data_IF_675002427060
#
_entry.id   IF_675002427060
#
_cell.length_a   1.000
_cell.length_b   1.000
_cell.length_c   1.000
_cell.angle_alpha   90.00
_cell.angle_beta   90.00
_cell.angle_gamma   90.00
#
_symmetry.space_group_name_H-M   'P 1'
#
loop_
_entity.id
_entity.type
_entity.pdbx_description
1 polymer ?
#
# COMPACT_ATOMS: atom_id res chain seq x y z
N UNK A 1 -18.18 13.12 -21.53
CA UNK A 1 -17.37 14.39 -21.14
C UNK A 1 -16.80 13.91 -19.68
N UNK A 2 -15.35 13.38 -18.92
CA UNK A 2 -15.06 12.69 -18.33
C UNK A 2 -14.98 13.81 -17.00
N UNK A 3 -14.90 13.60 -15.68
CA UNK A 3 -14.80 14.64 -14.76
C UNK A 3 -12.90 14.70 -14.56
N UNK A 4 -12.51 15.63 -15.13
CA UNK A 4 -11.05 16.28 -14.41
C UNK A 4 -10.26 15.86 -13.97
N UNK A 5 -10.78 16.12 -12.60
CA UNK A 5 -9.96 15.42 -11.69
C UNK A 5 -9.89 13.23 -11.99
N UNK A 6 -10.84 13.44 -12.13
CA UNK A 6 -10.73 11.72 -13.02
C UNK A 6 -10.10 11.44 -13.47
N UNK A 7 -9.90 11.44 -14.59
CA UNK A 7 -8.90 11.61 -15.67
C UNK A 7 -7.64 11.76 -15.46
N UNK A 8 -7.45 13.18 -14.84
CA UNK A 8 -5.79 13.33 -14.24
C UNK A 8 -5.15 12.37 -13.50
N UNK A 9 -6.46 11.80 -12.12
CA UNK A 9 -6.56 10.38 -11.46
C UNK A 9 -5.69 8.88 -12.48
N UNK A 10 -6.56 8.64 -13.42
CA UNK A 10 -6.11 7.83 -14.53
C UNK A 10 -5.35 8.20 -15.21
N UNK A 11 -4.47 9.01 -15.64
CA UNK A 11 -3.63 9.33 -16.21
C UNK A 11 -2.09 8.97 -15.29
N UNK A 12 -2.75 9.31 -13.51
CA UNK A 12 -1.36 9.22 -12.76
C UNK A 12 -1.55 7.87 -12.73
N UNK A 13 -2.40 6.87 -12.47
CA UNK A 13 -2.40 5.44 -12.39
C UNK A 13 -1.70 4.69 -13.58
N UNK A 14 -1.66 5.18 -14.85
CA UNK A 14 -1.48 4.65 -15.78
C UNK A 14 0.06 5.06 -16.29
N UNK A 15 0.47 6.44 -15.77
CA UNK A 15 1.75 7.24 -15.94
C UNK A 15 2.94 6.25 -15.08
N UNK A 16 4.12 5.35 -16.32
CA UNK A 16 4.90 4.44 -15.75
C UNK A 16 5.91 5.27 -14.81
N UNK A 17 5.75 5.77 -14.13
CA UNK A 17 6.45 6.52 -13.26
C UNK A 17 6.91 6.38 -11.57
N UNK A 18 7.27 5.20 -11.16
CA UNK A 18 8.01 4.89 -9.65
C UNK A 18 8.71 4.42 -9.83
N UNK A 19 9.74 5.10 -8.99
CA UNK A 19 11.21 4.88 -8.87
C UNK A 19 11.37 4.03 -7.53
N UNK A 20 10.11 4.36 -7.22
CA UNK A 20 9.69 3.16 -5.89
C UNK A 20 9.07 1.90 -6.32
N UNK A 21 9.08 0.79 -5.49
CA UNK A 21 8.43 -0.44 -6.01
C UNK A 21 7.03 -0.80 -5.54
N UNK A 22 6.66 0.62 -4.85
CA UNK A 22 5.00 0.50 -4.14
C UNK A 22 4.61 1.40 -4.96
N UNK A 23 3.21 1.28 -4.50
CA UNK A 23 2.04 2.42 -4.80
C UNK A 23 1.24 3.09 -3.56
N UNK A 24 1.09 4.18 -3.21
CA UNK A 24 0.20 4.46 -2.30
C UNK A 24 -1.09 5.10 -3.30
N UNK A 25 -2.37 5.06 -2.62
CA UNK A 25 -3.20 5.00 -2.85
C UNK A 25 -4.41 6.05 -1.89
N UNK A 26 -5.00 6.61 -2.07
CA UNK A 26 -5.84 7.46 -0.35
C UNK A 26 -7.40 7.68 -1.56
N UNK A 27 -7.94 7.57 -0.73
CA UNK A 27 -9.38 8.10 -1.40
C UNK A 27 -10.21 8.54 0.47
N UNK A 28 -10.06 9.84 -0.14
CA UNK A 28 -10.70 10.99 1.21
C UNK A 28 -12.21 10.45 1.33
N UNK A 29 -13.08 10.16 0.72
CA UNK A 29 -14.68 10.37 0.90
C UNK A 29 -15.09 9.07 1.07
N UNK A 30 -14.86 8.01 0.63
CA UNK A 30 -15.76 6.38 0.63
C UNK A 30 -14.40 5.30 0.31
N UNK A 31 -14.71 4.32 1.72
CA UNK A 31 -13.81 3.17 2.01
C UNK A 31 -14.27 2.39 1.03
N UNK A 32 -15.25 2.63 0.53
CA UNK A 32 -15.60 1.17 -0.60
C UNK A 32 -14.85 1.50 -2.05
N UNK A 33 -14.34 2.45 -2.16
CA UNK A 33 -13.57 2.66 -3.80
C UNK A 33 -12.26 2.35 -3.22
N UNK A 34 -11.62 2.40 -2.11
CA UNK A 34 -10.39 1.73 -1.73
C UNK A 34 -10.82 0.31 -1.72
N UNK A 35 -11.66 -0.34 -1.33
CA UNK A 35 -11.93 -1.60 -1.20
C UNK A 35 -12.26 -2.01 -2.87
N UNK A 36 -12.74 -1.12 -3.35
CA UNK A 36 -12.87 -1.91 -5.08
C UNK A 36 -11.50 -1.74 -5.66
N UNK A 37 -10.66 -0.64 -5.42
CA UNK A 37 -9.47 -0.79 -6.25
C UNK A 37 -8.72 -2.14 -5.73
N UNK A 38 -8.49 -2.18 -4.40
CA UNK A 38 -7.40 -3.38 -3.48
C UNK A 38 -7.67 -4.63 -4.32
N UNK A 39 -9.74 -4.68 -4.25
CA UNK A 39 -10.09 -6.47 -4.80
C UNK A 39 -9.45 -6.36 -6.09
N UNK A 40 -9.37 -5.32 -7.09
CA UNK A 40 -8.93 -5.17 -8.39
C UNK A 40 -7.68 -5.64 -8.51
N UNK A 41 -6.67 -5.11 -7.52
CA UNK A 41 -5.62 -5.11 -7.77
C UNK A 41 -5.00 -6.25 -7.14
N UNK A 42 -5.86 -6.89 -6.06
CA UNK A 42 -5.70 -8.50 -6.05
C UNK A 42 -5.28 -9.63 -7.00
N UNK A 43 -6.65 -9.14 -7.96
CA UNK A 43 -6.86 -10.25 -8.79
C UNK A 43 -5.32 -10.23 -10.16
N UNK A 44 -4.41 -9.01 -9.92
CA UNK A 44 -3.63 -8.63 -10.87
C UNK A 44 -1.78 -9.24 -10.13
N UNK A 45 -2.03 -9.11 -9.32
CA UNK A 45 -1.00 -9.62 -7.99
C UNK A 45 -0.98 -10.52 -7.26
N UNK A 46 -0.01 -11.62 -7.82
CA UNK A 46 0.36 -12.57 -6.74
C UNK A 46 0.75 -12.53 -5.26
N UNK A 47 -0.01 -13.57 -3.91
CA UNK A 47 0.53 -12.97 -2.88
C UNK A 47 2.57 -12.65 -2.84
N UNK A 48 2.79 -12.17 -1.89
CA UNK A 48 4.44 -12.47 -1.47
C UNK A 48 4.49 -13.33 -0.71
N UNK A 49 5.26 -14.14 -1.39
CA UNK A 49 6.02 -15.62 -0.66
C UNK A 49 6.64 -15.01 0.31
N UNK A 50 6.89 -13.89 0.52
CA UNK A 50 7.75 -13.42 2.01
C UNK A 50 7.18 -12.03 2.54
N UNK A 51 7.38 -12.58 4.04
CA UNK A 51 7.57 -12.20 4.68
C UNK A 51 7.97 -10.42 5.16
N UNK A 52 6.98 -9.33 4.33
CA UNK A 52 7.38 -7.98 4.46
C UNK A 52 7.09 -7.49 5.60
N UNK A 53 7.80 -5.80 5.85
CA UNK A 53 7.41 -5.03 7.08
C UNK A 53 8.69 -5.09 7.98
N UNK A 54 7.59 -4.30 9.21
CA UNK A 54 8.60 -4.35 10.53
C UNK A 54 8.44 -3.13 11.45
N UNK A 55 8.74 -2.92 11.96
CA UNK A 55 8.88 -1.61 12.92
C UNK A 55 10.07 -1.22 13.38
N UNK A 56 10.06 0.14 13.76
CA UNK A 56 11.27 1.04 14.49
C UNK A 56 11.28 1.07 16.12
N UNK A 57 11.86 0.20 16.64
CA UNK A 57 12.22 1.01 18.30
C UNK A 57 13.02 2.30 17.94
N UNK A 58 12.52 3.01 18.75
CA UNK A 58 13.22 4.07 18.94
C UNK A 58 13.24 4.67 20.68
N UNK A 59 14.48 4.36 20.82
CA UNK A 59 15.17 4.67 22.57
C UNK A 59 16.16 5.44 22.12
N UNK A 60 15.66 6.63 23.16
CA UNK A 60 16.13 8.19 23.32
C UNK A 60 16.46 8.81 21.91
N UNK A 61 18.10 9.10 21.45
CA UNK A 61 18.16 8.97 20.24
C UNK A 61 18.72 8.34 19.01
N UNK A 62 18.74 6.61 19.55
CA UNK A 62 18.93 5.42 18.97
C UNK A 62 17.01 5.35 17.83
N UNK A 63 17.41 4.68 17.05
CA UNK A 63 16.45 4.50 15.96
C UNK A 63 16.78 2.94 15.42
N UNK A 64 16.16 2.31 15.76
CA UNK A 64 16.35 0.37 14.82
C UNK A 64 15.38 0.13 14.18
N UNK A 65 15.55 -0.25 12.82
CA UNK A 65 14.66 -1.03 12.16
C UNK A 65 14.73 -2.68 12.99
N UNK A 66 13.71 -3.02 13.25
CA UNK A 66 13.08 -4.59 13.07
C UNK A 66 12.27 -4.94 12.16
N UNK A 67 12.89 -6.36 11.05
CA UNK A 67 11.73 -6.76 10.10
C UNK A 67 11.14 -7.60 11.20
N UNK A 68 9.92 -7.58 10.36
CA UNK A 68 9.12 -8.42 10.65
C UNK A 68 9.43 -9.88 10.83
N UNK A 69 9.16 -10.79 12.02
CA UNK A 69 9.43 -12.05 12.29
C UNK A 69 8.34 -13.46 11.90
N UNK A 70 6.69 -12.62 12.49
CA UNK A 70 5.86 -12.82 12.24
C UNK A 70 4.53 -12.35 11.27
N UNK A 71 3.87 -13.12 10.34
CA UNK A 71 2.31 -12.25 10.21
C UNK A 71 1.88 -11.68 10.55
N UNK A 72 1.58 -11.87 12.33
CA UNK A 72 1.26 -10.85 13.43
C UNK A 72 1.35 -9.74 13.80
N UNK A 73 2.94 -9.55 13.33
CA UNK A 73 3.73 -8.68 14.24
C UNK A 73 3.30 -7.18 13.31
N UNK A 74 3.41 -6.17 14.11
CA UNK A 74 3.11 -4.52 13.55
C UNK A 74 3.50 -4.51 12.41
N UNK A 75 2.06 -4.01 11.75
CA UNK A 75 2.70 -3.49 10.29
C UNK A 75 3.58 -4.83 9.68
N UNK A 76 3.34 -5.87 9.43
CA UNK A 76 3.51 -7.00 8.95
C UNK A 76 2.99 -7.27 7.79
N UNK A 77 3.53 -7.93 6.66
CA UNK A 77 2.29 -8.59 5.57
C UNK A 77 2.68 -9.61 4.85
N UNK A 78 2.31 -10.77 4.35
CA UNK A 78 2.37 -11.52 3.40
C UNK A 78 1.94 -10.89 1.67
N UNK A 79 0.76 -10.25 1.90
CA UNK A 79 0.16 -9.80 0.25
C UNK A 79 0.99 -8.69 0.12
N UNK A 80 1.07 -8.74 -1.08
CA UNK A 80 1.21 -7.47 -1.91
C UNK A 80 -0.03 -6.05 -2.49
N UNK A 81 -1.18 -6.30 -1.88
CA UNK A 81 -1.84 -5.08 -1.83
C UNK A 81 -2.88 -5.32 -0.13
N UNK A 82 -2.32 -4.33 0.47
CA UNK A 82 -2.96 -4.10 1.71
C UNK A 82 -3.76 -2.80 1.67
N UNK A 83 -4.71 -2.97 2.85
CA UNK A 83 -6.01 -1.56 2.44
C UNK A 83 -5.76 -1.65 4.37
N UNK A 84 -5.74 -0.03 4.69
CA UNK A 84 -5.89 -0.12 5.95
C UNK A 84 -6.71 1.12 6.32
N UNK A 85 -7.45 0.96 7.17
CA UNK A 85 -8.60 2.16 7.27
C UNK A 85 -8.17 3.02 8.49
N UNK A 86 -7.43 4.24 8.39
CA UNK A 86 -6.81 5.35 9.26
C UNK A 86 -7.33 6.54 8.71
#
# INVERSE_FOLDING_TARGET
DTQPRLQFALEQLLQHWATSSFMLVKAPEELEYLNLIATAARTLHADADKLTGGHYDVSGHTIRYRAAEKADDNFATLTQVVNADW
#
